data_IF_832060887496
#
_entry.id   IF_832060887496
#
_cell.length_a   1.000
_cell.length_b   1.000
_cell.length_c   1.000
_cell.angle_alpha   90.00
_cell.angle_beta   90.00
_cell.angle_gamma   90.00
#
_symmetry.space_group_name_H-M   'P 1'
#
loop_
_entity.id
_entity.type
_entity.pdbx_description
1 polymer ?
#
# COMPACT_ATOMS: atom_id res chain seq x y z
N UNK A 1 4.79 14.63 10.58
CA UNK A 1 3.69 13.56 10.40
C UNK A 1 4.37 12.29 11.07
N UNK A 2 3.68 11.36 11.32
CA UNK A 2 3.71 10.57 12.67
C UNK A 2 3.68 8.79 11.39
N UNK A 3 4.16 8.07 11.20
CA UNK A 3 3.83 6.94 10.61
C UNK A 3 4.02 5.66 11.66
N UNK A 4 3.19 4.94 12.27
CA UNK A 4 3.07 3.63 13.14
C UNK A 4 3.07 2.64 12.03
N UNK A 5 3.34 1.43 12.60
CA UNK A 5 3.05 0.23 12.10
C UNK A 5 2.03 -0.91 12.76
N UNK A 6 1.44 -1.71 12.14
CA UNK A 6 0.66 -2.58 12.93
C UNK A 6 0.44 -3.66 12.62
N UNK A 7 0.51 -4.96 13.33
CA UNK A 7 0.50 -6.41 12.60
C UNK A 7 -0.70 -6.88 11.98
N UNK A 8 -2.17 -5.72 12.27
CA UNK A 8 -3.51 -6.38 11.90
C UNK A 8 -4.33 -4.97 11.28
N UNK A 9 -4.66 -4.98 10.19
CA UNK A 9 -6.07 -3.94 10.14
C UNK A 9 -6.62 -3.25 11.26
N UNK A 10 -6.37 -2.05 11.18
CA UNK A 10 -6.81 -1.03 12.38
C UNK A 10 -7.97 -0.65 11.62
N UNK A 11 -9.08 0.21 12.49
CA UNK A 11 -10.47 0.58 12.40
C UNK A 11 -10.13 1.70 11.33
N UNK A 12 -9.11 2.32 11.83
CA UNK A 12 -8.69 3.40 11.32
C UNK A 12 -8.09 3.27 9.42
N UNK A 13 -7.46 1.74 9.49
CA UNK A 13 -6.83 1.82 8.19
C UNK A 13 -8.29 1.52 7.27
N UNK A 14 -8.68 0.73 8.05
CA UNK A 14 -10.27 0.03 7.01
C UNK A 14 -11.19 1.46 6.87
N UNK A 15 -11.23 2.54 7.72
CA UNK A 15 -11.89 3.78 7.01
C UNK A 15 -11.75 4.29 6.38
N UNK A 16 -9.95 4.53 6.34
CA UNK A 16 -9.26 5.12 5.01
C UNK A 16 -9.88 4.88 3.64
N UNK A 17 -9.11 3.29 3.40
CA UNK A 17 -9.71 2.65 2.79
C UNK A 17 -10.47 2.45 2.07
N UNK A 18 -12.20 1.75 2.89
CA UNK A 18 -13.33 2.16 2.81
C UNK A 18 -13.44 3.43 1.77
N UNK A 19 -13.36 4.64 2.69
CA UNK A 19 -13.45 6.23 1.56
C UNK A 19 -12.91 6.06 0.31
N UNK A 20 -11.65 5.98 0.28
CA UNK A 20 -10.60 6.12 -0.81
C UNK A 20 -11.52 4.81 -2.20
N UNK A 21 -11.16 3.14 -1.76
CA UNK A 21 -11.14 2.22 -2.76
C UNK A 21 -12.11 2.08 -3.04
N UNK A 22 -13.26 1.88 -2.05
CA UNK A 22 -14.31 1.83 -1.85
C UNK A 22 -15.51 3.03 -2.63
N UNK A 23 -15.24 3.82 -1.53
CA UNK A 23 -16.64 5.09 -1.63
C UNK A 23 -16.42 6.23 -2.67
N UNK A 24 -14.74 6.39 -3.12
CA UNK A 24 -14.32 7.54 -3.85
C UNK A 24 -14.16 6.16 -5.30
N UNK A 25 -13.85 5.31 -5.15
CA UNK A 25 -13.33 4.45 -6.70
C UNK A 25 -14.12 3.21 -7.36
N UNK A 26 -14.55 3.16 -6.30
CA UNK A 26 -15.61 1.87 -5.87
C UNK A 26 -15.13 0.60 -6.33
N UNK A 27 -13.73 0.54 -5.92
CA UNK A 27 -13.64 -0.82 -6.28
C UNK A 27 -13.31 -1.85 -5.19
N UNK A 28 -14.21 -3.29 -5.89
CA UNK A 28 -14.73 -4.39 -4.90
C UNK A 28 -13.93 -5.68 -5.78
N UNK A 29 -13.51 -6.51 -4.90
CA UNK A 29 -13.42 -6.69 -3.38
C UNK A 29 -12.24 -5.61 -2.81
N UNK A 30 -12.36 -4.86 -1.79
CA UNK A 30 -11.23 -4.05 -1.03
C UNK A 30 -10.60 -4.88 -0.60
N UNK A 31 -11.43 -6.02 0.27
CA UNK A 31 -10.82 -6.63 1.46
C UNK A 31 -10.39 -8.01 1.23
N UNK A 32 -9.23 -8.59 1.54
CA UNK A 32 -8.92 -10.15 1.42
C UNK A 32 -8.06 -10.70 2.73
N UNK A 33 -7.75 -11.92 2.21
CA UNK A 33 -6.80 -12.74 2.89
C UNK A 33 -5.67 -11.93 3.84
N UNK A 34 -4.86 -10.74 3.17
CA UNK A 34 -4.23 -10.24 3.86
C UNK A 34 -4.34 -9.56 4.74
N UNK A 35 -5.79 -9.23 4.91
CA UNK A 35 -6.27 -8.50 5.86
C UNK A 35 -6.77 -9.10 7.11
N UNK A 36 -6.08 -10.49 7.38
CA UNK A 36 -6.13 -11.09 8.16
C UNK A 36 -5.44 -10.71 9.70
N UNK A 37 -5.33 -10.67 10.91
CA UNK A 37 -4.13 -10.47 11.49
C UNK A 37 -3.56 -11.40 11.55
N UNK A 38 -1.93 -10.43 11.64
CA UNK A 38 -0.67 -11.57 11.45
C UNK A 38 -0.56 -11.55 9.78
N UNK A 39 -1.20 -11.41 8.88
CA UNK A 39 -0.98 -11.87 7.44
C UNK A 39 0.05 -10.65 7.02
N UNK A 40 -0.14 -9.29 7.59
CA UNK A 40 0.64 -7.81 7.10
C UNK A 40 1.18 -7.00 7.75
N UNK A 41 1.63 -6.24 7.27
CA UNK A 41 2.02 -5.16 8.24
C UNK A 41 0.94 -4.06 7.60
N UNK A 42 0.68 -3.44 8.18
CA UNK A 42 -0.10 -1.96 7.80
C UNK A 42 0.19 -1.15 8.36
N UNK A 43 0.61 -0.14 7.73
CA UNK A 43 1.47 1.24 8.40
C UNK A 43 0.02 2.63 8.18
N UNK A 44 -0.12 3.16 9.02
CA UNK A 44 -0.40 4.38 9.28
C UNK A 44 0.14 5.91 9.45
N UNK A 45 -0.19 6.40 9.01
CA UNK A 45 0.21 8.01 9.12
C UNK A 45 -0.54 8.80 9.77
N UNK A 46 -0.38 9.89 10.36
CA UNK A 46 -0.95 10.45 11.58
C UNK A 46 -0.43 12.34 11.13
N UNK A 47 -1.32 13.30 10.95
CA UNK A 47 -1.18 14.27 10.86
C UNK A 47 -2.04 14.80 11.16
N UNK A 48 -1.65 16.02 12.32
CA UNK A 48 -2.46 16.64 13.10
C UNK A 48 -3.89 16.19 13.84
N UNK A 49 -2.90 15.17 14.67
CA UNK A 49 -3.74 13.67 15.33
C UNK A 49 -4.94 13.03 15.12
N UNK A 50 -4.81 12.88 13.74
CA UNK A 50 -5.51 12.32 13.16
C UNK A 50 -4.89 11.32 12.04
N UNK A 51 -5.22 10.22 11.87
CA UNK A 51 -4.70 8.99 10.65
C UNK A 51 -5.39 9.72 8.93
N UNK A 52 -4.19 9.76 8.56
CA UNK A 52 -4.56 10.42 7.01
C UNK A 52 -3.62 9.53 6.00
N UNK A 53 -3.25 8.58 5.81
CA UNK A 53 -3.12 7.18 4.90
C UNK A 53 -2.79 6.28 5.39
N UNK A 54 -2.65 5.43 5.16
CA UNK A 54 -2.49 3.94 4.92
C UNK A 54 -1.65 2.85 3.74
N UNK A 55 -1.07 2.18 4.30
CA UNK A 55 -0.35 1.52 3.25
C UNK A 55 -0.43 -0.14 3.61
N UNK A 56 -0.17 -1.49 2.57
CA UNK A 56 -0.49 -2.75 3.53
C UNK A 56 0.88 -3.11 2.28
N UNK A 57 1.77 -4.19 3.39
CA UNK A 57 2.80 -4.99 2.94
C UNK A 57 2.93 -6.01 3.44
N UNK A 58 3.69 -6.98 2.65
CA UNK A 58 3.67 -8.67 3.10
C UNK A 58 4.46 -9.11 2.12
N UNK A 59 5.11 -10.51 2.60
CA UNK A 59 6.00 -10.81 1.28
C UNK A 59 5.34 -11.74 0.33
N UNK A 60 5.83 -11.41 -1.11
CA UNK A 60 5.26 -12.30 -1.80
C UNK A 60 5.44 -13.70 -2.15
N UNK A 61 4.16 -14.15 -1.34
CA UNK A 61 3.98 -16.20 -1.14
C UNK A 61 4.17 -16.58 -2.53
N UNK A 62 3.54 -15.77 -3.77
CA UNK A 62 3.09 -16.31 -5.07
C UNK A 62 4.02 -16.66 -6.02
N UNK A 63 5.03 -15.94 -5.13
CA UNK A 63 6.88 -15.30 -6.13
C UNK A 63 7.69 -16.33 -5.26
N UNK A 64 7.14 -17.40 -4.65
CA UNK A 64 8.46 -18.58 -4.13
C UNK A 64 10.16 -18.90 -4.50
N UNK A 65 9.71 -18.70 -5.79
CA UNK A 65 10.79 -18.69 -6.53
C UNK A 65 11.55 -17.20 -6.50
N UNK A 66 11.50 -16.53 -6.18
CA UNK A 66 11.61 -15.19 -5.85
C UNK A 66 12.05 -14.55 -4.37
N UNK A 67 12.86 -15.23 -4.27
CA UNK A 67 13.57 -14.82 -2.32
C UNK A 67 13.52 -13.39 -2.43
N UNK A 68 12.78 -12.66 -0.97
CA UNK A 68 13.22 -11.35 -0.98
C UNK A 68 12.14 -10.64 -1.68
N UNK A 69 11.22 -10.92 -2.56
CA UNK A 69 10.25 -10.07 -3.25
C UNK A 69 8.56 -10.06 -1.93
N UNK A 70 9.07 -8.69 -1.75
CA UNK A 70 7.43 -8.28 -1.30
C UNK A 70 6.72 -7.41 -2.12
N UNK A 71 5.41 -7.53 -1.24
CA UNK A 71 4.27 -6.64 -1.83
C UNK A 71 4.29 -5.29 -1.20
N UNK A 72 3.80 -4.61 -2.02
CA UNK A 72 3.31 -2.79 -1.08
C UNK A 72 2.36 -2.56 -2.07
N UNK A 73 1.41 -2.30 -0.95
CA UNK A 73 -0.08 -2.33 -1.66
C UNK A 73 -1.10 -1.21 -1.00
N UNK A 74 -2.12 -1.22 -1.51
CA UNK A 74 -3.38 -0.55 -0.95
C UNK A 74 -3.14 1.30 0.15
N UNK A 75 -2.17 1.75 -0.57
CA UNK A 75 -2.02 3.30 -0.27
C UNK A 75 -2.88 3.87 -0.37
N UNK A 76 -3.31 4.43 0.94
CA UNK A 76 -4.32 5.34 0.14
C UNK A 76 -4.39 6.96 0.96
N UNK A 77 -4.32 7.94 0.52
CA UNK A 77 -4.25 8.97 1.01
C UNK A 77 -5.71 9.81 1.25
N UNK A 78 -6.48 10.07 2.33
CA UNK A 78 -7.43 11.23 2.37
C UNK A 78 -7.39 12.21 1.51
N UNK A 79 -8.44 12.35 0.83
CA UNK A 79 -8.49 13.52 -0.51
C UNK A 79 -8.14 14.61 -0.09
N UNK A 80 -8.34 15.45 1.26
CA UNK A 80 -8.16 16.94 1.75
C UNK A 80 -6.72 16.72 2.10
N UNK A 81 -5.84 15.30 2.33
CA UNK A 81 -4.36 15.65 2.56
C UNK A 81 -3.90 15.00 1.41
N UNK A 82 -4.27 15.29 -0.19
CA UNK A 82 -3.45 14.89 -1.31
C UNK A 82 -2.61 15.95 -1.99
N UNK A 83 -1.63 16.02 -2.83
CA UNK A 83 -0.99 17.31 -2.65
C UNK A 83 0.43 17.18 -1.95
N UNK A 84 0.85 17.06 -1.05
CA UNK A 84 1.72 17.32 -0.12
C UNK A 84 2.75 16.46 0.42
N UNK A 85 2.61 15.29 -0.41
CA UNK A 85 3.81 14.20 -0.03
C UNK A 85 3.58 13.39 0.81
N UNK A 86 2.47 13.02 1.22
CA UNK A 86 2.27 12.28 2.28
C UNK A 86 2.22 10.86 1.59
N UNK A 87 1.75 10.61 0.34
CA UNK A 87 1.34 8.99 -0.31
C UNK A 87 3.20 8.42 -0.66
N UNK A 88 4.02 9.36 -1.42
CA UNK A 88 5.34 9.39 -1.72
C UNK A 88 6.40 9.18 -0.24
N UNK A 89 5.87 9.73 1.07
CA UNK A 89 6.63 9.43 2.56
C UNK A 89 6.28 8.54 3.07
N UNK A 90 5.08 8.12 2.90
CA UNK A 90 4.70 6.23 3.36
C UNK A 90 5.08 5.17 2.46
N UNK A 91 4.97 5.23 1.50
CA UNK A 91 5.76 4.18 0.48
C UNK A 91 7.34 4.23 0.70
N UNK A 92 8.14 4.94 0.92
CA UNK A 92 9.58 5.33 1.54
C UNK A 92 9.74 4.52 2.93
N UNK A 93 8.60 4.92 3.83
CA UNK A 93 9.17 3.92 5.25
C UNK A 93 8.37 2.55 4.55
N UNK A 94 7.60 2.17 3.62
CA UNK A 94 7.37 0.66 3.08
C UNK A 94 8.40 0.25 3.14
N UNK A 95 9.19 1.05 2.02
CA UNK A 95 10.51 -0.01 1.24
C UNK A 95 11.57 -0.06 2.85
N UNK A 96 11.52 0.96 3.68
CA UNK A 96 12.66 0.83 4.38
C UNK A 96 12.44 -0.47 5.57
N UNK A 97 10.87 -0.51 6.16
CA UNK A 97 10.69 -2.03 6.66
C UNK A 97 10.63 -2.99 5.79
N UNK A 98 10.71 -2.79 4.49
CA UNK A 98 10.73 -3.67 3.95
C UNK A 98 12.64 -4.30 3.83
N UNK A 99 13.22 -3.64 3.40
CA UNK A 99 14.70 -3.89 3.32
C UNK A 99 15.49 -4.37 4.72
N UNK A 100 14.63 -3.72 6.00
CA UNK A 100 14.80 -3.78 7.52
C UNK A 100 14.14 -5.61 7.93
N UNK A 101 13.44 -6.02 7.11
CA UNK A 101 12.90 -7.48 7.32
C UNK A 101 13.82 -8.68 6.03
N UNK A 102 14.99 -7.83 5.42
CA UNK A 102 15.32 -8.34 4.34
C UNK A 102 14.96 -8.73 3.24
N UNK A 103 14.05 -8.08 2.67
CA UNK A 103 13.68 -7.97 1.13
C UNK A 103 14.34 -6.91 0.46
N UNK A 104 14.61 -7.52 -1.15
CA UNK A 104 15.10 -6.57 -2.01
C UNK A 104 14.18 -6.23 -2.99
N UNK A 105 13.01 -6.44 -3.16
CA UNK A 105 12.22 -6.17 -4.48
C UNK A 105 11.09 -5.54 -3.92
N UNK A 106 10.34 -4.68 -4.04
CA UNK A 106 9.01 -4.23 -3.06
C UNK A 106 8.15 -3.90 -4.76
N UNK A 107 7.18 -4.95 -4.92
CA UNK A 107 6.05 -5.23 -6.27
C UNK A 107 4.94 -3.94 -5.46
N UNK A 108 4.58 -3.20 -6.53
CA UNK A 108 3.24 -2.59 -6.79
C UNK A 108 2.51 -3.04 -7.74
N UNK A 109 1.05 -3.79 -7.41
CA UNK A 109 -0.56 -3.78 -7.86
C UNK A 109 -0.76 -2.29 -8.26
N UNK A 110 -0.76 -2.14 -9.36
CA UNK A 110 -1.53 -1.12 -9.39
C UNK A 110 -2.41 -0.86 -10.55
N UNK A 111 -3.11 0.47 -11.03
CA UNK A 111 -4.43 0.28 -12.13
C UNK A 111 -3.11 1.36 -12.83
N UNK A 112 -3.24 1.34 -14.09
CA UNK A 112 -2.34 1.84 -15.83
C UNK A 112 -2.28 3.61 -15.54
N UNK A 113 -3.46 3.81 -14.89
CA UNK A 113 -3.45 5.47 -14.41
C UNK A 113 -2.83 5.78 -13.34
N UNK A 114 -2.17 4.76 -12.88
CA UNK A 114 -1.27 5.18 -11.59
C UNK A 114 -0.07 4.76 -11.75
N UNK A 115 0.59 4.21 -13.23
CA UNK A 115 2.07 3.83 -13.23
C UNK A 115 3.09 5.01 -13.49
N UNK A 116 2.55 6.55 -13.93
CA UNK A 116 3.20 7.31 -14.03
C UNK A 116 3.97 7.57 -12.89
N UNK A 117 3.19 8.19 -11.68
CA UNK A 117 3.18 8.03 -10.56
C UNK A 117 4.27 7.02 -9.81
N UNK A 118 4.11 5.97 -10.05
CA UNK A 118 4.90 5.04 -9.13
C UNK A 118 6.21 5.05 -10.17
N UNK A 119 6.35 5.00 -11.78
CA UNK A 119 7.63 5.13 -12.16
C UNK A 119 8.82 6.25 -11.70
N UNK A 120 7.54 7.52 -11.52
CA UNK A 120 7.96 9.06 -11.09
C UNK A 120 8.79 8.22 -9.63
N UNK A 121 8.78 7.46 -8.57
CA UNK A 121 8.84 7.41 -7.65
C UNK A 121 10.19 5.78 -7.35
N UNK A 122 10.43 5.57 -8.88
CA UNK A 122 11.98 4.91 -9.20
C UNK A 122 11.11 3.32 -9.39
N UNK A 123 9.86 3.06 -9.47
CA UNK A 123 9.61 1.55 -9.88
C UNK A 123 9.38 1.92 -11.31
N UNK A 124 9.73 0.22 -11.62
CA UNK A 124 9.12 -0.25 -12.77
C UNK A 124 8.52 -1.30 -13.41
N UNK A 125 7.36 -0.82 -14.67
CA UNK A 125 6.29 -1.76 -14.90
C UNK A 125 7.44 -3.38 -15.17
N UNK A 126 6.65 -4.30 -14.76
CA UNK A 126 7.46 -5.49 -14.80
C UNK A 126 6.70 -6.67 -15.32
N UNK A 127 5.48 -6.22 -15.40
CA UNK A 127 4.49 -7.02 -16.16
C UNK A 127 3.26 -6.60 -16.49
N UNK A 128 2.48 -7.42 -17.04
CA UNK A 128 1.50 -6.78 -18.31
C UNK A 128 0.36 -6.42 -17.42
N UNK A 129 -0.15 -5.57 -17.70
CA UNK A 129 -1.47 -4.75 -17.08
C UNK A 129 -2.86 -5.82 -17.00
N UNK A 130 -3.15 -5.62 -15.41
CA UNK A 130 -4.34 -6.40 -15.10
C UNK A 130 -5.77 -5.71 -15.11
N UNK A 131 -6.56 -6.03 -15.87
CA UNK A 131 -8.02 -5.51 -16.98
C UNK A 131 -9.27 -5.48 -15.63
N UNK A 132 -8.79 -6.16 -14.31
CA UNK A 132 -10.08 -6.38 -13.60
C UNK A 132 -9.62 -5.71 -12.68
N UNK A 133 -9.28 -4.70 -12.61
CA UNK A 133 -8.31 -3.41 -10.99
C UNK A 133 -8.29 -4.24 -10.21
N UNK A 134 -7.20 -4.46 -10.49
CA UNK A 134 -6.00 -5.30 -9.64
C UNK A 134 -5.53 -4.19 -9.04
N UNK A 135 -5.66 -3.31 -7.81
CA UNK A 135 -4.79 -2.39 -7.22
C UNK A 135 -4.43 -2.35 -5.87
N UNK A 136 -4.26 -3.47 -5.28
CA UNK A 136 -3.62 -3.89 -4.65
C UNK A 136 -2.12 -3.22 -3.44
#
# INVERSE_FOLDING_TARGET
MEIREYDMMTDEARGIRTAVFVVEKDYRPEFDEWDEPGRATHLLAFGNGRAVATCRLYPDLDHADQPGRWVSGRLAVVADERGHGIGKTVLAEAERLIRKAGGHVAAVHSEDKNFAMYEHLGYRITSELFDNGTHG
#
